data_IF_576367854163
#
_entry.id   IF_576367854163
#
_cell.length_a   1.000
_cell.length_b   1.000
_cell.length_c   1.000
_cell.angle_alpha   90.00
_cell.angle_beta   90.00
_cell.angle_gamma   90.00
#
_symmetry.space_group_name_H-M   'P 1'
#
loop_
_entity.id
_entity.type
_entity.pdbx_description
1 polymer ?
#
# COMPACT_ATOMS: atom_id res chain seq x y z
N UNK A 1 -1.33 16.96 14.22
CA UNK A 1 -2.53 16.20 14.86
C UNK A 1 -2.06 15.26 15.91
N UNK A 2 -3.12 15.16 16.71
CA UNK A 2 -2.91 14.68 18.23
C UNK A 2 -3.06 13.05 18.07
N UNK A 3 -2.01 12.11 19.00
CA UNK A 3 -1.94 11.00 18.41
C UNK A 3 -3.07 9.82 18.71
N UNK A 4 -3.98 10.44 19.16
CA UNK A 4 -5.45 9.73 19.28
C UNK A 4 -6.69 9.42 18.10
N UNK A 5 -5.80 10.03 16.58
CA UNK A 5 -6.67 10.34 15.40
C UNK A 5 -6.18 9.03 14.24
N UNK A 6 -5.50 8.02 14.76
CA UNK A 6 -4.72 7.07 13.85
C UNK A 6 -4.53 5.71 14.97
N UNK A 7 -5.48 5.12 14.49
CA UNK A 7 -5.13 3.33 14.76
C UNK A 7 -4.24 2.73 14.49
N UNK A 8 -3.36 2.34 14.84
CA UNK A 8 -2.19 1.62 14.20
C UNK A 8 -2.06 -0.17 14.54
N UNK A 9 -2.38 -0.98 12.97
CA UNK A 9 -2.44 -2.00 13.35
C UNK A 9 -0.77 -3.11 12.70
N UNK A 10 -0.62 -4.18 12.90
CA UNK A 10 0.63 -5.00 12.81
C UNK A 10 1.75 -4.25 12.88
N UNK A 11 1.57 -4.03 14.21
CA UNK A 11 3.61 -3.04 15.10
C UNK A 11 4.15 -4.33 15.36
N UNK A 12 5.10 -4.61 14.74
CA UNK A 12 6.64 -5.60 14.83
C UNK A 12 6.66 -5.86 16.39
N UNK A 13 6.69 -7.10 17.06
CA UNK A 13 6.77 -7.60 18.31
C UNK A 13 8.31 -6.92 18.12
N UNK A 14 8.92 -7.03 19.41
CA UNK A 14 10.31 -6.42 19.84
C UNK A 14 10.76 -5.05 20.10
N UNK A 15 9.58 -4.27 20.22
CA UNK A 15 9.50 -2.46 20.51
C UNK A 15 9.00 -2.05 22.00
N UNK A 16 9.15 -3.56 22.74
CA UNK A 16 8.51 -3.13 23.59
C UNK A 16 8.98 -2.62 24.76
N UNK A 17 9.82 -1.52 24.64
CA UNK A 17 10.87 -0.69 25.38
C UNK A 17 10.69 0.74 25.51
N UNK A 18 10.37 1.58 26.53
CA UNK A 18 10.06 3.09 27.08
C UNK A 18 10.75 3.84 25.60
N UNK A 19 9.30 4.66 25.35
CA UNK A 19 9.94 5.83 24.46
C UNK A 19 10.10 5.86 23.39
N UNK A 20 8.88 5.34 22.87
CA UNK A 20 9.18 5.27 21.02
C UNK A 20 9.53 6.55 20.40
N UNK A 21 10.06 6.79 19.33
CA UNK A 21 9.86 7.95 18.87
C UNK A 21 9.09 7.78 17.27
N UNK A 22 8.57 8.66 17.20
CA UNK A 22 7.36 8.73 15.92
C UNK A 22 7.74 7.49 14.63
N UNK A 23 9.19 7.61 14.67
CA UNK A 23 9.81 6.62 13.85
C UNK A 23 9.39 5.08 13.65
N UNK A 24 9.09 4.61 15.07
CA UNK A 24 9.07 3.13 15.09
C UNK A 24 7.59 2.87 14.46
N UNK A 25 6.64 3.75 14.64
CA UNK A 25 5.38 3.65 14.50
C UNK A 25 5.04 3.89 12.16
N UNK A 26 6.18 3.86 12.08
CA UNK A 26 6.15 4.58 10.81
C UNK A 26 5.81 3.48 9.65
N UNK A 27 6.03 2.16 9.63
CA UNK A 27 5.51 1.26 8.76
C UNK A 27 4.43 0.02 9.66
N UNK A 28 3.81 0.92 10.43
CA UNK A 28 2.55 0.19 10.72
C UNK A 28 1.36 0.72 9.90
N UNK A 29 0.22 -0.72 9.96
CA UNK A 29 -0.57 0.02 8.74
C UNK A 29 -1.54 1.11 9.82
N UNK A 30 -1.63 2.66 9.47
CA UNK A 30 -2.22 3.48 9.67
C UNK A 30 -3.81 3.84 9.46
N UNK A 31 -4.82 3.45 10.43
CA UNK A 31 -6.44 3.75 9.85
C UNK A 31 -6.39 4.75 10.98
N UNK A 32 -6.38 6.00 9.28
CA UNK A 32 -7.05 7.45 10.07
C UNK A 32 -8.72 6.99 10.66
N UNK A 33 -8.82 7.41 11.94
CA UNK A 33 -10.18 7.62 12.31
C UNK A 33 -10.90 9.41 11.93
N UNK A 34 -11.75 8.87 11.23
CA UNK A 34 -12.52 10.19 10.87
C UNK A 34 -13.02 10.99 11.82
N UNK A 35 -13.28 11.91 12.22
CA UNK A 35 -14.06 13.04 13.19
C UNK A 35 -15.48 12.45 12.68
N UNK A 36 -15.86 13.38 14.09
CA UNK A 36 -17.15 12.78 14.25
C UNK A 36 -18.24 13.65 13.63
N UNK A 37 -18.03 14.60 13.12
CA UNK A 37 -18.52 15.65 12.11
C UNK A 37 -17.99 15.05 10.30
N UNK A 38 -17.17 14.52 10.17
CA UNK A 38 -16.90 14.04 9.18
C UNK A 38 -18.13 12.89 8.24
N UNK A 39 -18.16 11.91 9.85
CA UNK A 39 -18.53 10.94 9.82
C UNK A 39 -20.32 10.56 9.86
N UNK A 40 -20.76 12.03 10.42
CA UNK A 40 -22.03 12.62 10.27
C UNK A 40 -22.34 13.16 8.97
N UNK A 41 -21.65 13.88 8.57
CA UNK A 41 -21.48 14.19 7.02
C UNK A 41 -21.84 13.19 6.23
N UNK A 42 -20.56 12.03 6.08
CA UNK A 42 -21.20 10.80 5.12
C UNK A 42 -22.19 9.94 5.52
N UNK A 43 -22.75 9.63 6.49
CA UNK A 43 -24.36 9.28 6.97
C UNK A 43 -25.28 10.10 6.61
N UNK A 44 -25.53 11.18 6.47
CA UNK A 44 -26.32 12.58 5.90
C UNK A 44 -26.39 11.90 4.56
N UNK A 45 -25.10 11.87 3.74
CA UNK A 45 -24.47 11.86 2.55
C UNK A 45 -25.21 10.56 2.11
N UNK A 46 -25.23 9.62 2.86
CA UNK A 46 -25.63 8.08 2.69
C UNK A 46 -27.27 8.02 2.59
N UNK A 47 -27.68 9.03 3.11
CA UNK A 47 -29.15 9.07 2.89
C UNK A 47 -30.02 9.80 1.95
N UNK A 48 -29.25 10.43 1.40
CA UNK A 48 -29.92 10.72 -0.39
C UNK A 48 -30.12 9.83 -1.07
N UNK A 49 -30.90 9.74 -1.87
CA UNK A 49 -31.46 9.09 -2.89
C UNK A 49 -30.31 8.55 -4.00
N UNK A 50 -29.90 8.11 -4.41
CA UNK A 50 -29.12 7.21 -5.34
C UNK A 50 -29.22 7.93 -6.75
N UNK A 51 -28.23 8.87 -7.40
CA UNK A 51 -28.24 9.47 -9.12
C UNK A 51 -28.01 8.28 -9.65
N UNK A 52 -29.04 7.65 -10.68
CA UNK A 52 -28.70 6.81 -11.94
C UNK A 52 -27.47 7.35 -12.63
N UNK A 53 -26.44 6.96 -12.84
CA UNK A 53 -25.63 7.74 -13.51
C UNK A 53 -25.34 6.51 -15.01
N UNK A 54 -25.05 7.31 -16.25
CA UNK A 54 -25.43 6.89 -17.27
C UNK A 54 -24.06 5.70 -17.40
N UNK A 55 -24.16 5.32 -18.21
CA UNK A 55 -23.73 3.46 -18.76
C UNK A 55 -22.00 3.69 -18.53
N UNK A 56 -21.53 4.83 -19.29
CA UNK A 56 -20.45 5.55 -20.01
C UNK A 56 -19.22 5.95 -18.40
N UNK A 57 -20.85 6.52 -17.37
CA UNK A 57 -20.14 6.75 -15.88
C UNK A 57 -19.57 5.65 -14.51
N UNK A 58 -19.78 4.34 -15.02
CA UNK A 58 -19.73 3.35 -14.84
C UNK A 58 -18.49 2.60 -14.77
N UNK A 59 -18.35 2.84 -16.06
CA UNK A 59 -17.30 2.17 -16.73
C UNK A 59 -16.03 2.75 -16.17
N UNK A 60 -14.88 1.75 -15.79
CA UNK A 60 -13.21 1.96 -15.43
C UNK A 60 -12.51 1.85 -15.89
N UNK A 61 -11.27 2.60 -15.66
CA UNK A 61 -10.22 2.06 -16.07
C UNK A 61 -9.19 1.51 -15.35
N UNK A 62 -7.80 0.98 -15.24
CA UNK A 62 -6.71 0.50 -14.46
C UNK A 62 -5.96 1.68 -14.47
N UNK A 63 -5.88 2.82 -14.99
CA UNK A 63 -5.12 3.93 -14.91
C UNK A 63 -5.44 4.33 -13.78
N UNK A 64 -6.95 4.79 -13.54
CA UNK A 64 -7.46 5.53 -12.85
C UNK A 64 -7.51 5.44 -11.68
N UNK A 65 -6.98 4.11 -10.80
CA UNK A 65 -6.70 3.51 -10.12
C UNK A 65 -5.36 3.35 -9.72
N UNK A 66 -4.73 2.84 -10.35
CA UNK A 66 -3.22 2.85 -10.55
C UNK A 66 -1.97 2.94 -10.87
N UNK A 67 -2.41 4.25 -11.79
CA UNK A 67 -1.36 5.57 -12.09
C UNK A 67 -0.18 4.42 -12.46
N UNK A 68 -0.14 3.75 -13.69
CA UNK A 68 0.98 3.31 -14.29
C UNK A 68 2.16 4.00 -14.12
N UNK A 69 3.39 3.69 -13.96
CA UNK A 69 4.63 4.54 -14.00
C UNK A 69 4.72 6.07 -12.83
N UNK A 70 3.74 5.80 -11.99
CA UNK A 70 3.99 6.51 -11.21
C UNK A 70 4.66 6.39 -10.04
N UNK A 71 4.75 7.03 -8.59
CA UNK A 71 5.29 6.29 -7.51
C UNK A 71 4.16 5.80 -6.80
N UNK A 72 3.37 5.21 -7.31
CA UNK A 72 2.02 4.03 -6.46
C UNK A 72 2.27 2.42 -6.91
N UNK A 73 3.54 2.18 -7.98
CA UNK A 73 3.76 1.47 -8.67
C UNK A 73 4.29 0.25 -7.14
N UNK A 74 4.00 -1.12 -7.44
CA UNK A 74 4.61 -1.83 -6.44
C UNK A 74 6.06 -1.72 -5.85
N UNK A 75 6.69 -1.75 -4.87
CA UNK A 75 8.06 -1.91 -5.12
C UNK A 75 8.62 -3.12 -5.28
N UNK A 76 10.18 -2.78 -6.09
CA UNK A 76 10.58 -4.06 -6.69
C UNK A 76 11.85 -4.36 -5.67
N UNK A 77 12.13 -5.74 -5.88
CA UNK A 77 12.88 -5.96 -4.90
C UNK A 77 14.53 -5.41 -5.75
N UNK A 78 15.62 -4.54 -4.69
CA UNK A 78 16.75 -4.48 -5.51
C UNK A 78 17.76 -5.40 -6.23
N UNK A 79 18.20 -5.39 -6.60
CA UNK A 79 19.30 -6.48 -7.64
C UNK A 79 20.01 -7.41 -6.09
N UNK A 80 20.20 -8.19 -5.72
CA UNK A 80 21.22 -8.43 -4.73
C UNK A 80 21.86 -9.69 -5.14
N UNK A 81 23.02 -10.50 -4.88
CA UNK A 81 23.96 -11.64 -4.91
C UNK A 81 24.31 -12.57 -3.62
N UNK A 82 24.27 -13.45 -3.98
CA UNK A 82 24.80 -14.49 -3.23
C UNK A 82 25.84 -15.08 -2.52
N UNK A 83 26.59 -13.68 -2.71
CA UNK A 83 28.01 -12.70 -1.88
C UNK A 83 27.81 -11.74 -1.34
N UNK A 84 26.59 -10.98 -1.52
CA UNK A 84 26.27 -9.92 -0.38
C UNK A 84 26.04 -11.05 1.26
N UNK A 85 26.66 -10.09 2.31
CA UNK A 85 26.05 -10.41 3.74
C UNK A 85 24.84 -10.66 3.51
N UNK A 86 24.23 -11.26 4.42
CA UNK A 86 22.64 -11.17 5.05
C UNK A 86 22.33 -9.97 5.43
N UNK A 87 23.00 -8.96 6.49
CA UNK A 87 22.93 -7.57 6.92
C UNK A 87 22.93 -6.91 6.34
N UNK A 88 23.94 -6.83 5.22
CA UNK A 88 24.08 -5.94 3.64
C UNK A 88 22.59 -6.20 3.09
N UNK A 89 22.07 -7.24 2.57
CA UNK A 89 21.32 -7.45 1.84
C UNK A 89 19.76 -6.50 2.32
N UNK A 90 19.79 -6.99 3.74
CA UNK A 90 18.54 -6.46 4.36
C UNK A 90 18.62 -4.68 4.82
N UNK A 91 19.75 -4.66 5.11
CA UNK A 91 20.08 -2.58 4.96
C UNK A 91 19.81 -2.47 3.59
N UNK A 92 19.96 -2.81 2.23
CA UNK A 92 19.54 -2.51 1.00
C UNK A 92 18.27 -2.68 1.03
N UNK A 93 17.63 -3.20 1.10
CA UNK A 93 16.44 -3.54 1.04
C UNK A 93 15.41 -2.69 2.02
N UNK A 94 15.75 -1.98 3.28
CA UNK A 94 15.37 -1.16 4.44
C UNK A 94 16.04 0.35 3.94
N UNK A 95 16.63 0.47 3.13
CA UNK A 95 17.13 1.77 2.34
C UNK A 95 15.99 2.31 1.17
N UNK A 96 16.18 1.01 0.42
CA UNK A 96 14.93 0.86 -0.99
C UNK A 96 14.22 1.22 -0.36
N UNK A 97 13.22 0.47 0.66
CA UNK A 97 11.64 0.96 0.95
C UNK A 97 11.66 2.05 1.90
N UNK A 98 12.34 2.60 2.31
CA UNK A 98 12.17 4.02 2.84
C UNK A 98 12.15 4.90 2.36
N UNK A 99 13.14 4.34 0.80
CA UNK A 99 13.36 6.22 -0.10
C UNK A 99 11.39 5.83 -1.00
N UNK A 100 11.28 4.96 -1.47
CA UNK A 100 9.90 4.02 -2.26
C UNK A 100 8.89 5.00 -1.14
N UNK A 101 8.97 4.87 0.55
CA UNK A 101 7.63 5.54 0.69
C UNK A 101 7.70 6.53 0.91
N UNK A 102 9.42 7.16 1.02
CA UNK A 102 9.06 8.77 1.40
C UNK A 102 9.11 9.35 0.00
N UNK A 103 9.11 8.85 -1.28
CA UNK A 103 8.93 9.21 -2.63
C UNK A 103 7.02 9.08 -2.63
N UNK A 104 5.98 8.16 -2.14
CA UNK A 104 4.90 8.15 -1.90
C UNK A 104 4.16 9.61 -1.16
N UNK A 105 5.14 9.40 -0.22
CA UNK A 105 4.74 10.83 1.07
C UNK A 105 4.71 12.10 0.53
N UNK A 106 5.76 12.22 -0.31
CA UNK A 106 6.03 13.41 -1.33
C UNK A 106 5.17 13.83 -2.45
N UNK A 107 4.92 13.08 -2.94
CA UNK A 107 4.02 12.70 -4.18
C UNK A 107 2.41 13.62 -3.82
N UNK A 108 2.19 12.15 -3.21
CA UNK A 108 0.67 12.03 -2.73
C UNK A 108 -0.07 12.87 -1.46
N UNK A 109 -1.13 13.26 -1.47
CA UNK A 109 -1.69 13.77 -0.07
C UNK A 109 -2.47 12.48 0.36
N UNK A 110 -2.54 12.72 1.92
CA UNK A 110 -3.42 11.21 2.69
C UNK A 110 -4.66 10.62 1.95
N UNK A 111 -5.63 12.04 1.56
CA UNK A 111 -6.45 11.86 0.98
C UNK A 111 -6.67 11.28 -0.20
N UNK A 112 -5.70 11.38 -1.38
CA UNK A 112 -5.64 11.02 -2.71
C UNK A 112 -5.24 9.30 -2.50
N UNK A 113 -4.48 8.95 -1.24
CA UNK A 113 -4.21 7.60 -0.96
C UNK A 113 -5.23 6.27 -0.85
N UNK A 114 -4.74 5.64 -1.38
CA UNK A 114 -5.88 4.14 -0.78
C UNK A 114 -4.58 3.32 0.28
N UNK A 115 -5.18 2.81 1.38
CA UNK A 115 -4.96 1.56 2.15
C UNK A 115 -3.79 0.83 1.46
N UNK A 116 -2.32 0.97 1.79
CA UNK A 116 -1.45 0.19 1.33
C UNK A 116 -0.37 -0.58 2.50
N UNK A 117 0.42 -1.32 2.17
CA UNK A 117 1.12 -2.13 3.09
C UNK A 117 2.63 -1.14 3.39
N UNK A 118 2.95 -0.77 4.31
CA UNK A 118 3.81 -0.33 5.04
C UNK A 118 5.01 -1.49 5.50
N UNK A 119 4.73 -2.57 6.11
CA UNK A 119 5.51 -3.47 6.30
C UNK A 119 6.41 -4.07 5.35
N UNK A 120 7.81 -3.67 5.35
CA UNK A 120 9.09 -4.33 4.26
C UNK A 120 8.81 -5.82 4.85
N UNK A 121 8.28 -6.96 6.10
CA UNK A 121 8.80 -8.36 5.69
C UNK A 121 7.54 -8.90 4.87
N UNK A 122 6.24 -7.90 4.61
CA UNK A 122 5.39 -8.14 3.69
C UNK A 122 5.96 -8.43 2.11
N UNK A 123 5.82 -7.43 2.05
CA UNK A 123 7.07 -7.15 0.47
C UNK A 123 8.00 -7.85 0.16
N UNK A 124 9.16 -8.41 1.38
CA UNK A 124 9.83 -9.26 1.46
C UNK A 124 9.28 -10.71 0.87
N UNK A 125 7.59 -11.17 1.68
CA UNK A 125 7.42 -12.54 1.34
C UNK A 125 7.16 -12.38 -0.24
N UNK A 126 6.38 -11.39 -0.40
CA UNK A 126 5.75 -11.31 -2.01
C UNK A 126 7.09 -11.49 -2.45
N UNK A 127 8.15 -10.93 -2.86
CA UNK A 127 8.87 -10.54 -3.23
C UNK A 127 9.86 -12.38 -3.52
N UNK A 128 10.06 -12.90 -2.26
CA UNK A 128 10.40 -14.26 -2.80
C UNK A 128 9.31 -15.08 -3.31
N UNK A 129 8.08 -14.97 -3.15
CA UNK A 129 7.23 -15.95 -3.69
C UNK A 129 6.97 -15.68 -5.06
N UNK A 130 7.39 -14.37 -5.77
CA UNK A 130 7.58 -13.96 -7.13
C UNK A 130 8.99 -14.54 -8.40
N UNK A 131 10.41 -14.63 -7.04
CA UNK A 131 11.22 -15.29 -7.15
C UNK A 131 11.22 -17.13 -7.54
N UNK A 132 10.36 -17.61 -6.58
CA UNK A 132 10.65 -18.83 -6.45
C UNK A 132 9.53 -20.00 -6.95
N UNK A 133 8.49 -18.87 -7.94
CA UNK A 133 7.23 -19.65 -8.02
C UNK A 133 7.38 -19.31 -9.91
N UNK A 134 7.31 -20.74 -10.25
CA UNK A 134 7.06 -20.56 -12.11
C UNK A 134 5.42 -20.20 -12.79
N UNK A 135 4.46 -20.55 -11.71
CA UNK A 135 3.29 -19.78 -12.02
C UNK A 135 2.61 -19.21 -10.69
N UNK A 136 1.97 -18.03 -11.53
CA UNK A 136 1.52 -17.11 -10.19
C UNK A 136 0.27 -16.96 -10.34
N UNK A 137 -0.82 -17.24 -9.62
CA UNK A 137 -2.61 -17.70 -9.63
C UNK A 137 -2.64 -15.70 -9.02
N UNK A 138 -3.89 -15.16 -9.34
CA UNK A 138 -4.70 -14.05 -8.89
C UNK A 138 -5.69 -14.23 -9.06
N UNK A 139 -6.44 -14.29 -7.32
CA UNK A 139 -7.29 -14.22 -7.33
C UNK A 139 -8.50 -13.03 -7.17
N UNK A 140 -8.85 -12.59 -7.79
CA UNK A 140 -10.01 -11.57 -8.23
C UNK A 140 -11.68 -11.23 -7.99
N UNK A 141 -11.98 -10.39 -7.35
CA UNK A 141 -13.50 -10.34 -6.70
C UNK A 141 -13.84 -9.97 -8.23
N UNK A 142 -15.23 -10.84 -8.85
CA UNK A 142 -15.56 -10.75 -9.88
C UNK A 142 -16.49 -9.30 -10.14
N UNK A 143 -17.18 -8.53 -8.93
CA UNK A 143 -17.63 -7.75 -8.88
C UNK A 143 -16.48 -6.29 -9.34
N UNK A 144 -15.03 -6.12 -9.15
CA UNK A 144 -14.82 -5.38 -9.12
C UNK A 144 -12.85 -5.85 -10.27
N UNK A 145 -13.11 -6.87 -11.09
CA UNK A 145 -12.09 -7.62 -11.43
C UNK A 145 -10.46 -6.40 -11.90
N UNK A 146 -10.76 -5.49 -12.41
CA UNK A 146 -9.72 -4.28 -12.90
C UNK A 146 -8.80 -4.18 -11.36
N UNK A 147 -9.93 -3.68 -10.20
CA UNK A 147 -9.18 -3.49 -9.02
C UNK A 147 -8.28 -4.66 -8.25
N UNK A 148 -8.60 -6.31 -8.95
CA UNK A 148 -7.53 -7.28 -8.48
C UNK A 148 -6.38 -7.23 -9.30
N UNK A 149 -6.08 -6.12 -10.00
CA UNK A 149 -5.25 -6.93 -11.27
C UNK A 149 -4.17 -5.59 -11.32
N UNK A 150 -3.04 -5.65 -10.61
CA UNK A 150 -2.40 -4.83 -10.71
C UNK A 150 -1.32 -4.62 -11.70
N UNK A 151 -1.55 -3.90 -12.70
CA UNK A 151 -0.47 -3.69 -13.84
C UNK A 151 1.38 -3.71 -13.68
N UNK A 152 1.33 -3.20 -12.84
CA UNK A 152 2.49 -2.97 -11.99
C UNK A 152 3.57 -4.40 -11.72
N UNK A 153 2.41 -5.50 -11.16
CA UNK A 153 2.61 -6.54 -10.96
C UNK A 153 2.98 -7.39 -12.15
N UNK A 154 1.56 -7.72 -13.34
CA UNK A 154 1.75 -7.95 -14.36
C UNK A 154 3.04 -7.50 -14.95
N UNK A 155 3.60 -6.54 -15.39
CA UNK A 155 4.84 -6.05 -15.52
C UNK A 155 6.21 -6.38 -15.28
N UNK A 156 6.36 -6.61 -13.76
CA UNK A 156 7.30 -7.17 -12.89
C UNK A 156 7.16 -8.97 -12.96
N UNK A 157 6.51 -9.77 -13.74
CA UNK A 157 6.24 -11.14 -13.32
C UNK A 157 6.69 -11.36 -15.06
N UNK A 158 6.38 -10.61 -16.20
CA UNK A 158 6.26 -11.19 -17.56
C UNK A 158 7.45 -10.58 -17.96
N UNK A 159 8.31 -9.51 -17.66
CA UNK A 159 9.14 -8.70 -17.84
C UNK A 159 10.70 -9.60 -17.36
#
# INVERSE_FOLDING_TARGET
YALGDVVRINVQPGADGQGRSSRVFRYALHFKRETAEELHRRKLLSREPYQVLPEEALETTPDEYFKPGSALDMPQRPPWSKSMSKEALESREMQYFREYVDSIEKNFSDADLSYFELNLETWRQLWRVLEMSEVILLVADIRHPVLHFPPALFTHVTK
#
